data_IF_287898032379
#
_entry.id   IF_287898032379
#
_cell.length_a   1.000
_cell.length_b   1.000
_cell.length_c   1.000
_cell.angle_alpha   90.00
_cell.angle_beta   90.00
_cell.angle_gamma   90.00
#
_symmetry.space_group_name_H-M   'P 1'
#
loop_
_entity.id
_entity.type
_entity.pdbx_description
1 polymer ?
#
# COMPACT_ATOMS: atom_id res chain seq x y z
N UNK A 1 -8.81 -7.51 13.66
CA UNK A 1 -8.04 -7.51 12.36
C UNK A 1 -6.58 -7.66 12.71
N UNK A 2 -6.31 -6.95 14.16
CA UNK A 2 -4.50 -6.89 14.08
C UNK A 2 -3.52 -8.47 14.73
N UNK A 3 -5.30 -9.15 15.59
CA UNK A 3 -5.07 -10.32 15.58
C UNK A 3 -4.70 -11.20 14.75
N UNK A 4 -5.52 -11.03 13.84
CA UNK A 4 -5.93 -12.08 12.61
C UNK A 4 -4.49 -11.99 11.48
N UNK A 5 -4.10 -10.57 11.67
CA UNK A 5 -2.74 -10.38 11.03
C UNK A 5 -1.56 -10.64 11.73
N UNK A 6 -1.42 -11.03 13.12
CA UNK A 6 0.10 -11.12 13.25
C UNK A 6 -0.18 -12.85 13.32
N UNK A 7 -1.41 -13.21 13.33
CA UNK A 7 -1.51 -15.15 13.15
C UNK A 7 -1.34 -15.35 11.63
N UNK A 8 -1.35 -14.80 10.30
CA UNK A 8 -1.17 -14.98 9.05
C UNK A 8 0.24 -14.74 9.02
N UNK A 9 0.63 -13.49 9.40
CA UNK A 9 2.05 -13.06 9.49
C UNK A 9 2.83 -14.42 10.19
N UNK A 10 2.53 -15.45 10.75
CA UNK A 10 3.53 -16.49 11.27
C UNK A 10 3.37 -17.55 10.72
N UNK A 11 2.61 -17.39 9.47
CA UNK A 11 2.57 -18.57 8.32
C UNK A 11 2.92 -17.90 7.14
N UNK A 12 3.04 -17.08 7.08
CA UNK A 12 3.85 -16.38 5.46
C UNK A 12 5.63 -16.46 5.50
N UNK A 13 5.53 -17.44 4.84
CA UNK A 13 7.35 -17.45 4.71
C UNK A 13 7.30 -16.44 3.17
N UNK A 14 8.22 -15.69 3.79
CA UNK A 14 9.37 -15.02 2.64
C UNK A 14 10.25 -15.48 1.99
N UNK A 15 10.95 -14.86 1.12
CA UNK A 15 12.26 -15.55 0.24
C UNK A 15 12.78 -14.61 1.09
N UNK A 16 14.31 -15.37 0.59
CA UNK A 16 15.44 -14.52 1.47
C UNK A 16 15.69 -12.94 1.30
N UNK A 17 15.28 -12.64 0.14
CA UNK A 17 16.07 -11.08 -0.56
C UNK A 17 14.90 -10.42 -0.05
N UNK A 18 13.34 -10.44 0.63
CA UNK A 18 12.90 -9.62 1.11
C UNK A 18 13.10 -9.49 2.58
N UNK A 19 12.93 -7.86 2.91
CA UNK A 19 12.72 -7.40 4.39
C UNK A 19 12.48 -8.56 5.29
N UNK A 20 12.56 -8.67 6.47
CA UNK A 20 11.85 -9.30 7.16
C UNK A 20 11.03 -8.15 8.48
N UNK A 21 10.07 -8.31 8.31
CA UNK A 21 9.08 -7.31 9.59
C UNK A 21 9.15 -7.90 11.00
N UNK A 22 9.15 -7.50 11.56
CA UNK A 22 8.40 -7.38 13.23
C UNK A 22 7.33 -7.86 13.32
N UNK A 23 7.18 -9.48 14.49
CA UNK A 23 5.91 -10.38 14.04
C UNK A 23 4.71 -9.22 14.54
N UNK A 24 4.54 -8.28 15.61
CA UNK A 24 3.78 -7.64 16.48
C UNK A 24 3.63 -6.47 15.77
N UNK A 25 3.52 -6.07 14.37
CA UNK A 25 3.69 -4.38 14.03
C UNK A 25 2.24 -3.69 14.82
N UNK A 26 1.70 -2.42 15.19
CA UNK A 26 1.04 -2.15 16.05
C UNK A 26 0.35 -2.50 17.80
N UNK A 27 1.80 -3.22 18.52
CA UNK A 27 1.63 -3.65 19.47
C UNK A 27 2.01 -2.80 20.60
N UNK A 28 2.77 -2.03 20.35
CA UNK A 28 3.22 -1.24 21.03
C UNK A 28 4.16 -0.02 20.94
N UNK A 29 4.33 1.30 21.27
CA UNK A 29 4.77 2.69 20.73
C UNK A 29 5.80 2.24 19.77
N UNK A 30 6.69 1.34 20.28
CA UNK A 30 8.24 0.88 19.41
C UNK A 30 7.64 0.18 18.41
N UNK A 31 6.58 -0.48 18.71
CA UNK A 31 6.01 -1.67 17.36
C UNK A 31 4.77 -0.78 16.35
N UNK A 32 4.20 0.70 16.83
CA UNK A 32 3.12 1.46 16.12
C UNK A 32 4.00 2.15 14.78
N UNK A 33 5.33 1.94 13.87
CA UNK A 33 5.34 2.10 13.13
C UNK A 33 6.84 3.25 12.60
N UNK A 34 7.25 3.45 14.21
CA UNK A 34 8.02 4.45 14.76
C UNK A 34 9.74 3.66 14.44
N UNK A 35 9.63 2.21 14.54
CA UNK A 35 11.10 1.27 14.35
C UNK A 35 11.29 0.76 12.94
N UNK A 36 10.23 1.24 12.28
CA UNK A 36 10.21 0.10 10.85
C UNK A 36 11.02 1.14 10.00
N UNK A 37 11.88 0.62 8.98
CA UNK A 37 12.70 0.91 8.14
C UNK A 37 11.55 1.05 6.81
N UNK A 38 12.19 1.56 6.02
CA UNK A 38 11.40 1.98 4.52
C UNK A 38 10.89 0.56 4.07
N UNK A 39 12.08 -0.02 3.56
CA UNK A 39 12.13 -1.87 2.76
C UNK A 39 10.80 -2.33 3.96
N UNK A 40 10.87 -2.39 5.42
CA UNK A 40 10.08 -3.31 6.30
C UNK A 40 8.55 -2.60 6.02
N UNK A 41 8.45 -1.31 5.76
CA UNK A 41 6.60 -1.08 5.62
C UNK A 41 6.31 -1.28 4.50
N UNK A 42 7.57 -1.38 3.10
CA UNK A 42 7.07 -2.00 2.05
C UNK A 42 6.51 -3.54 2.26
N UNK A 43 7.26 -4.12 2.67
CA UNK A 43 6.96 -5.87 3.20
C UNK A 43 5.60 -5.64 3.81
N UNK A 44 5.54 -5.13 4.79
CA UNK A 44 4.44 -4.97 5.69
C UNK A 44 3.38 -4.43 4.84
N UNK A 45 3.24 -3.47 4.06
CA UNK A 45 1.73 -3.16 3.30
C UNK A 45 1.48 -3.79 2.16
N UNK A 46 2.78 -4.28 1.62
CA UNK A 46 2.70 -4.96 0.11
C UNK A 46 2.36 -6.73 -0.06
N UNK A 47 2.79 -7.25 1.07
CA UNK A 47 2.78 -8.55 1.57
C UNK A 47 2.06 -9.14 2.41
N UNK A 48 2.12 -8.48 4.10
CA UNK A 48 1.09 -9.17 4.89
C UNK A 48 0.19 -8.35 4.99
N UNK A 49 -0.30 -6.94 5.35
CA UNK A 49 -1.27 -6.23 5.10
C UNK A 49 -2.03 -6.87 4.28
N UNK A 50 -1.60 -6.90 2.73
CA UNK A 50 -2.25 -7.54 1.64
C UNK A 50 -3.18 -8.44 1.53
N UNK A 51 -2.20 -9.38 1.92
CA UNK A 51 -2.47 -11.14 1.96
C UNK A 51 -3.68 -11.18 3.07
N UNK A 52 -3.70 -10.78 4.15
CA UNK A 52 -4.51 -10.68 5.65
C UNK A 52 -5.35 -10.41 5.18
N UNK A 53 -5.59 -9.10 4.51
CA UNK A 53 -6.73 -8.25 4.04
C UNK A 53 -7.59 -9.01 3.11
N UNK A 54 -7.09 -9.50 1.92
CA UNK A 54 -7.50 -10.35 0.74
C UNK A 54 -8.32 -10.87 1.52
N UNK A 55 -7.89 -12.34 2.43
CA UNK A 55 -8.33 -13.44 2.91
C UNK A 55 -9.69 -13.25 4.14
N UNK A 56 -9.39 -11.70 4.89
CA UNK A 56 -10.32 -11.42 5.46
C UNK A 56 -11.74 -10.42 4.54
N UNK A 57 -11.46 -10.02 3.81
CA UNK A 57 -12.55 -8.79 3.08
C UNK A 57 -13.12 -9.43 1.46
N UNK A 58 -12.38 -9.90 0.92
CA UNK A 58 -12.22 -10.39 -0.23
C UNK A 58 -13.19 -11.45 -0.60
N UNK A 59 -14.16 -11.57 0.34
CA UNK A 59 -15.10 -12.69 0.08
C UNK A 59 -16.58 -12.10 0.34
N UNK A 60 -16.47 -11.34 1.26
CA UNK A 60 -17.61 -10.15 1.20
C UNK A 60 -18.20 -9.90 -0.39
N UNK A 61 -19.54 -9.30 -0.15
CA UNK A 61 -20.24 -8.67 -1.19
C UNK A 61 -19.55 -7.67 -1.70
N UNK A 62 -19.61 -6.93 -3.28
CA UNK A 62 -18.65 -6.14 -3.85
C UNK A 62 -19.45 -4.53 -2.98
N UNK A 63 -20.87 -4.62 -2.41
CA UNK A 63 -21.77 -3.60 -1.93
C UNK A 63 -21.21 -3.29 -0.28
N UNK A 64 -20.18 -4.08 0.03
CA UNK A 64 -20.10 -4.30 1.40
C UNK A 64 -18.97 -3.08 1.82
N UNK A 65 -19.10 -2.78 2.74
CA UNK A 65 -17.93 -1.90 3.44
C UNK A 65 -16.05 -2.51 3.05
N UNK A 66 -16.14 -3.73 4.17
CA UNK A 66 -14.88 -4.19 3.90
C UNK A 66 -14.16 -4.82 2.81
N UNK A 67 -15.41 -5.42 1.22
CA UNK A 67 -15.06 -4.94 -0.10
C UNK A 67 -14.62 -3.88 -0.67
N UNK A 68 -15.23 -2.65 -0.29
CA UNK A 68 -14.92 -1.76 -0.98
C UNK A 68 -13.30 -1.04 0.19
N UNK A 69 -13.11 -1.22 1.12
CA UNK A 69 -12.29 -0.95 1.86
C UNK A 69 -10.58 -1.86 1.51
N UNK A 70 -11.17 -3.14 0.69
CA UNK A 70 -9.89 -3.34 0.35
C UNK A 70 -9.96 -3.45 -1.07
N UNK A 71 -10.32 -3.17 -1.59
CA UNK A 71 -10.62 -2.85 -2.75
C UNK A 71 -9.35 -1.16 -3.51
N UNK A 72 -9.90 -0.73 -2.50
CA UNK A 72 -9.36 1.24 -1.89
C UNK A 72 -7.97 0.56 -1.90
N UNK A 73 -7.58 -0.02 -0.99
CA UNK A 73 -6.49 -0.53 -0.33
C UNK A 73 -5.51 -1.10 -1.50
N UNK A 74 -6.24 -2.17 -2.41
CA UNK A 74 -5.58 -2.62 -3.79
C UNK A 74 -4.76 -1.69 -4.95
N UNK A 75 -6.30 -0.49 -4.94
CA UNK A 75 -5.60 0.52 -5.85
C UNK A 75 -4.29 1.45 -5.39
N UNK A 76 -4.49 1.52 -3.69
CA UNK A 76 -2.98 1.93 -3.72
C UNK A 76 -1.81 1.00 -3.49
N UNK A 77 -2.04 0.11 -3.10
CA UNK A 77 -0.73 -1.35 -3.47
C UNK A 77 -0.91 -1.17 -4.87
N UNK A 78 -1.67 -1.45 -5.82
CA UNK A 78 -1.10 -1.38 -7.15
C UNK A 78 -0.24 -0.06 -7.87
N UNK A 79 -1.23 1.38 -7.59
CA UNK A 79 -0.30 2.24 -7.41
C UNK A 79 0.82 2.16 -7.23
N UNK A 80 1.23 2.05 -6.00
CA UNK A 80 2.43 1.92 -5.76
C UNK A 80 3.56 1.12 -6.12
N UNK A 81 3.17 -0.16 -6.83
CA UNK A 81 4.04 -0.83 -7.24
C UNK A 81 3.90 -0.68 -8.89
N UNK A 82 3.68 -0.23 -9.35
CA UNK A 82 3.62 0.82 -11.01
C UNK A 82 4.63 2.07 -10.99
N UNK A 83 4.48 2.75 -9.60
CA UNK A 83 5.42 3.53 -8.89
C UNK A 83 6.73 3.46 -9.16
N UNK A 84 7.02 2.06 -8.34
CA UNK A 84 8.12 1.22 -7.47
C UNK A 84 9.23 0.48 -8.89
N UNK A 85 8.53 0.42 -9.78
CA UNK A 85 8.81 -0.60 -11.17
C UNK A 85 10.41 0.13 -11.16
N UNK A 86 11.51 -0.88 -11.94
CA UNK A 86 12.73 -0.69 -12.68
C UNK A 86 12.75 0.28 -13.98
N UNK A 87 11.64 -0.22 -14.64
CA UNK A 87 10.99 0.51 -15.83
C UNK A 87 9.65 1.05 -15.80
N UNK A 88 10.23 2.45 -16.36
CA UNK A 88 8.92 3.06 -16.58
C UNK A 88 8.06 3.49 -18.05
N UNK A 89 6.69 3.57 -18.45
CA UNK A 89 6.11 3.84 -19.49
C UNK A 89 5.27 4.67 -19.52
N UNK A 90 5.07 5.13 -20.34
CA UNK A 90 3.81 5.89 -20.92
C UNK A 90 2.44 5.08 -20.04
N UNK A 91 2.45 4.17 -20.75
CA UNK A 91 1.13 3.50 -20.06
C UNK A 91 1.34 2.82 -18.60
N UNK A 92 1.98 2.76 -17.88
CA UNK A 92 2.29 2.07 -16.71
C UNK A 92 2.78 4.09 -15.89
N UNK A 93 2.95 5.11 -16.22
CA UNK A 93 2.64 6.24 -15.72
C UNK A 93 1.30 6.14 -15.85
N UNK A 94 0.03 6.39 -16.65
CA UNK A 94 -1.41 6.23 -17.06
C UNK A 94 -2.45 5.92 -16.34
N UNK A 95 -1.58 4.52 -15.74
CA UNK A 95 -2.50 3.46 -15.04
C UNK A 95 -1.95 3.90 -13.46
N UNK A 96 -0.80 3.90 -13.28
CA UNK A 96 0.11 4.63 -11.45
C UNK A 96 -1.34 5.89 -11.52
N UNK A 97 -1.14 6.87 -12.60
CA UNK A 97 -1.92 7.91 -11.99
C UNK A 97 -3.80 7.43 -12.04
N UNK A 98 -4.43 6.44 -12.37
CA UNK A 98 -5.47 6.20 -12.55
C UNK A 98 -5.79 5.46 -10.94
N UNK A 99 -5.17 4.80 -10.84
CA UNK A 99 -5.30 4.06 -9.66
C UNK A 99 -5.17 4.94 -8.50
N UNK A 100 -4.16 5.75 -8.44
CA UNK A 100 -3.90 6.75 -7.26
C UNK A 100 -4.71 7.54 -7.14
N UNK A 101 -5.48 8.15 -8.22
CA UNK A 101 -6.51 9.44 -8.17
C UNK A 101 -8.09 8.34 -7.78
N UNK A 102 -8.23 6.85 -7.86
CA UNK A 102 -9.65 6.11 -7.91
C UNK A 102 -9.33 6.17 -6.28
N UNK A 103 -8.02 5.60 -5.80
CA UNK A 103 -7.40 5.48 -4.45
C UNK A 103 -7.76 6.43 -3.66
N UNK A 104 -7.73 7.95 -3.79
CA UNK A 104 -7.60 9.46 -3.30
C UNK A 104 -9.14 9.49 -3.45
N UNK A 105 -9.86 8.91 -4.44
CA UNK A 105 -11.94 9.70 -4.65
C UNK A 105 -12.43 8.60 -4.05
N UNK A 106 -12.02 7.42 -3.82
CA UNK A 106 -13.07 6.51 -2.80
C UNK A 106 -12.04 6.23 -1.57
N UNK A 107 -11.19 7.29 -0.83
CA UNK A 107 -10.76 7.06 0.37
C UNK A 107 -11.51 8.09 1.16
N UNK A 108 -11.96 9.27 0.08
CA UNK A 108 -12.76 10.29 0.73
C UNK A 108 -14.66 9.62 1.13
N UNK A 109 -14.60 9.12 0.16
CA UNK A 109 -16.54 8.59 0.15
C UNK A 109 -16.32 7.42 1.53
N UNK A 110 -15.02 6.59 1.62
CA UNK A 110 -15.14 5.39 2.87
C UNK A 110 -15.17 6.22 4.24
N UNK A 111 -14.42 7.44 3.96
CA UNK A 111 -14.13 7.74 5.31
C UNK A 111 -14.27 9.48 5.55
N UNK A 112 -15.85 9.46 5.73
CA UNK A 112 -17.06 10.72 5.54
C UNK A 112 -15.91 11.87 6.21
N UNK A 113 -15.25 13.21 6.17
CA UNK A 113 -14.64 14.21 6.88
C UNK A 113 -13.10 14.24 6.90
N UNK A 114 -13.05 13.35 6.33
CA UNK A 114 -11.45 12.74 6.09
C UNK A 114 -10.99 13.97 5.34
N UNK A 115 -9.90 15.21 5.05
CA UNK A 115 -9.45 15.78 3.88
C UNK A 115 -8.17 14.67 3.10
N UNK A 116 -7.79 15.08 1.80
CA UNK A 116 -6.51 14.48 1.29
C UNK A 116 -5.65 15.30 2.34
N UNK A 117 -4.03 14.49 2.59
CA UNK A 117 -3.17 15.01 3.21
C UNK A 117 -2.09 15.78 2.14
N UNK A 118 -1.23 16.68 2.48
CA UNK A 118 -0.06 16.94 1.95
C UNK A 118 0.69 15.71 0.76
N UNK A 119 1.24 15.00 1.65
CA UNK A 119 1.66 13.26 1.03
C UNK A 119 0.72 13.06 0.05
N UNK A 120 -0.58 12.51 0.82
CA UNK A 120 -1.39 11.78 -0.11
C UNK A 120 -1.43 12.91 -2.08
N UNK A 121 -1.45 13.95 -1.58
CA UNK A 121 -1.68 14.91 -2.77
C UNK A 121 -0.11 14.93 -3.56
N UNK A 122 0.79 14.94 -3.30
CA UNK A 122 2.00 14.56 -3.91
C UNK A 122 2.47 13.16 -4.41
N UNK A 123 1.25 12.08 -3.87
CA UNK A 123 1.43 10.52 -4.69
C UNK A 123 0.83 10.77 -5.89
N UNK A 124 -0.41 11.69 -6.58
CA UNK A 124 -0.95 12.28 -7.81
C UNK A 124 0.50 12.76 -8.69
N UNK A 125 1.55 13.15 -8.13
CA UNK A 125 2.41 13.43 -9.06
C UNK A 125 3.35 12.80 -9.37
N UNK A 126 3.09 12.07 -8.51
CA UNK A 126 4.57 10.56 -8.44
C UNK A 126 4.76 10.12 -10.18
N UNK A 127 3.51 9.92 -10.91
CA UNK A 127 3.68 9.92 -12.64
C UNK A 127 4.43 10.99 -13.47
N UNK A 128 4.02 11.86 -13.37
CA UNK A 128 4.99 13.28 -13.70
C UNK A 128 6.10 13.24 -13.24
N UNK A 129 6.76 12.77 -12.26
CA UNK A 129 8.35 13.04 -11.80
C UNK A 129 8.75 11.62 -12.18
N UNK A 130 7.74 10.68 -12.54
CA UNK A 130 9.05 9.39 -13.09
C UNK A 130 8.93 9.56 -14.75
N UNK A 131 7.95 10.64 -15.32
CA UNK A 131 8.22 10.83 -16.63
C UNK A 131 9.69 11.81 -17.13
N UNK A 132 9.95 12.26 -16.01
CA UNK A 132 10.84 13.32 -16.39
C UNK A 132 12.16 12.85 -15.89
N UNK A 133 12.47 12.44 -14.84
CA UNK A 133 13.11 12.07 -14.24
C UNK A 133 13.36 10.35 -14.22
N UNK A 134 12.92 9.66 -14.89
CA UNK A 134 12.72 8.12 -15.05
C UNK A 134 12.42 7.44 -13.76
N UNK A 135 12.54 6.25 -13.88
CA UNK A 135 12.18 5.32 -13.13
C UNK A 135 13.23 5.53 -11.66
N UNK A 136 12.67 5.31 -10.09
CA UNK A 136 12.95 5.47 -9.38
C UNK A 136 12.75 4.26 -8.43
N UNK A 137 13.26 3.49 -8.35
CA UNK A 137 12.98 2.31 -7.98
C UNK A 137 13.30 2.59 -6.41
N UNK A 138 14.07 3.28 -6.10
CA UNK A 138 14.85 3.85 -4.14
C UNK A 138 13.70 5.09 -3.99
N UNK A 139 12.80 5.41 -5.12
CA UNK A 139 11.72 6.30 -4.57
C UNK A 139 11.48 6.13 -2.65
N UNK A 140 11.38 4.87 -2.03
CA UNK A 140 11.17 4.65 -1.00
C UNK A 140 12.16 5.15 0.27
N UNK A 141 13.48 5.33 -0.17
CA UNK A 141 14.19 6.26 0.76
C UNK A 141 13.99 7.21 1.31
N UNK A 142 13.28 7.82 0.87
CA UNK A 142 12.67 9.29 1.14
C UNK A 142 11.44 9.45 1.57
#
# INVERSE_FOLDING_TARGET
TLEALWSDMDNIVLPSWVSRVPRRVGSSSRATGLGLGADEWRTFCTIHLTTTLIFLWATFPDESREFQLISNFMDLVTAVKLASMRITTPERRNKCREYTHHYLTTLLELFPGTTIRANQHLLLHLPDILRNLGPAPSIWCF
#
